data_IF_138963019573
#
_entry.id   IF_138963019573
#
_cell.length_a   1.000
_cell.length_b   1.000
_cell.length_c   1.000
_cell.angle_alpha   90.00
_cell.angle_beta   90.00
_cell.angle_gamma   90.00
#
_symmetry.space_group_name_H-M   'P 1'
#
loop_
_entity.id
_entity.type
_entity.pdbx_description
1 polymer ?
#
# COMPACT_ATOMS: atom_id res chain seq x y z
N UNK A 1 -20.14 -12.23 -4.57
CA UNK A 1 -18.81 -11.73 -4.46
C UNK A 1 -17.88 -12.85 -4.22
N UNK A 2 -16.88 -13.22 -4.61
CA UNK A 2 -16.09 -14.20 -4.04
C UNK A 2 -14.69 -13.80 -3.64
N UNK A 3 -14.84 -13.00 -1.93
CA UNK A 3 -13.93 -12.46 -1.29
C UNK A 3 -13.09 -13.38 -0.90
N UNK A 4 -12.17 -13.70 -1.47
CA UNK A 4 -10.60 -14.86 -0.91
C UNK A 4 -9.89 -14.25 0.78
N UNK A 5 -10.60 -14.29 1.65
CA UNK A 5 -9.80 -14.01 2.92
C UNK A 5 -9.21 -14.85 3.24
N UNK A 6 -7.85 -14.47 2.97
CA UNK A 6 -6.32 -15.21 3.46
C UNK A 6 -6.50 -14.71 5.24
N UNK A 7 -6.15 -15.13 6.08
CA UNK A 7 -5.84 -14.78 7.19
C UNK A 7 -4.62 -15.55 7.60
N UNK A 8 -3.33 -14.85 7.88
CA UNK A 8 -2.17 -15.74 7.94
C UNK A 8 -1.54 -15.22 9.36
N UNK A 9 -1.80 -16.46 10.06
CA UNK A 9 -1.20 -16.39 11.52
C UNK A 9 0.34 -17.41 11.53
N UNK A 10 1.31 -16.60 11.70
CA UNK A 10 2.77 -17.48 12.03
C UNK A 10 2.23 -18.84 12.81
N UNK A 11 2.57 -20.10 12.44
CA UNK A 11 2.76 -21.62 12.84
C UNK A 11 3.13 -21.10 14.24
N UNK A 12 2.52 -21.47 15.23
CA UNK A 12 2.69 -21.00 16.68
C UNK A 12 3.10 -22.20 17.47
N UNK A 13 4.11 -23.21 16.25
CA UNK A 13 4.83 -24.28 17.20
C UNK A 13 6.36 -23.80 17.20
N UNK A 14 7.02 -22.83 16.76
CA UNK A 14 8.27 -22.42 17.24
C UNK A 14 8.58 -20.90 17.70
N UNK A 15 7.99 -20.68 18.57
CA UNK A 15 7.87 -19.57 19.52
C UNK A 15 8.98 -20.02 20.92
N UNK A 16 10.53 -20.09 20.73
CA UNK A 16 11.38 -19.92 21.86
C UNK A 16 11.90 -18.44 21.40
N UNK A 17 12.24 -17.74 22.57
CA UNK A 17 12.88 -16.74 22.82
C UNK A 17 13.43 -15.52 22.04
N UNK A 18 12.20 -15.30 20.90
CA UNK A 18 11.81 -14.06 20.30
C UNK A 18 11.74 -12.95 20.75
N UNK A 19 11.27 -12.87 22.05
CA UNK A 19 10.25 -11.66 22.46
C UNK A 19 10.79 -11.10 23.90
N UNK A 20 11.93 -11.46 24.52
CA UNK A 20 12.35 -10.99 25.55
C UNK A 20 12.97 -9.83 25.12
N UNK A 21 13.54 -8.47 25.85
CA UNK A 21 14.01 -7.56 25.98
C UNK A 21 15.71 -7.56 26.24
N UNK A 22 16.66 -7.99 25.36
CA UNK A 22 17.85 -8.44 25.40
C UNK A 22 18.57 -9.23 24.26
N UNK A 23 17.90 -10.01 23.56
CA UNK A 23 18.34 -11.26 22.78
C UNK A 23 18.05 -10.76 20.81
N UNK A 24 18.03 -9.34 20.45
CA UNK A 24 18.29 -8.99 19.18
C UNK A 24 19.14 -9.40 18.32
N UNK A 25 19.39 -10.49 18.01
CA UNK A 25 20.70 -10.87 17.32
C UNK A 25 20.38 -12.10 16.38
N UNK A 26 19.39 -12.46 15.48
CA UNK A 26 19.45 -12.70 14.07
C UNK A 26 18.28 -13.89 14.08
N UNK A 27 17.41 -13.20 14.08
CA UNK A 27 15.98 -13.62 13.88
C UNK A 27 16.19 -13.29 11.76
N UNK A 28 16.14 -14.46 11.10
CA UNK A 28 16.11 -14.25 9.76
C UNK A 28 14.44 -13.72 9.25
N UNK A 29 14.24 -12.57 9.15
CA UNK A 29 12.80 -12.49 8.64
C UNK A 29 12.09 -13.01 7.44
N UNK A 30 11.13 -13.17 8.09
CA UNK A 30 10.00 -14.92 7.27
C UNK A 30 9.80 -13.79 5.69
N UNK A 31 10.46 -14.60 5.13
CA UNK A 31 10.11 -14.67 3.36
C UNK A 31 8.45 -15.24 3.26
N UNK A 32 7.42 -14.44 2.46
CA UNK A 32 6.42 -15.16 1.97
C UNK A 32 6.15 -14.72 0.66
N UNK A 33 5.82 -15.54 -0.40
CA UNK A 33 5.55 -15.39 -2.25
C UNK A 33 4.41 -15.78 -2.44
N UNK A 34 3.28 -14.98 -2.73
CA UNK A 34 2.43 -15.21 -3.35
C UNK A 34 1.95 -14.86 -4.72
N UNK A 35 1.30 -15.69 -5.30
CA UNK A 35 0.74 -15.37 -6.46
C UNK A 35 -0.94 -15.20 -6.95
N UNK A 36 -1.69 -14.32 -7.57
CA UNK A 36 -3.20 -13.94 -7.13
C UNK A 36 -3.64 -13.71 -8.93
N UNK A 37 -4.58 -14.25 -9.27
CA UNK A 37 -5.04 -14.43 -10.58
C UNK A 37 -5.54 -13.11 -10.75
N UNK A 38 -5.02 -12.49 -12.05
CA UNK A 38 -5.65 -11.39 -12.40
C UNK A 38 -7.34 -10.96 -13.22
N UNK A 39 -7.65 -12.27 -13.26
CA UNK A 39 -8.58 -12.83 -14.24
C UNK A 39 -10.12 -11.93 -13.45
N UNK A 40 -10.15 -11.78 -12.10
CA UNK A 40 -11.69 -11.58 -11.53
C UNK A 40 -11.08 -10.35 -10.73
N UNK A 41 -12.03 -9.25 -10.19
CA UNK A 41 -12.13 -8.47 -9.70
C UNK A 41 -11.31 -8.79 -7.92
N UNK A 42 -10.75 -8.11 -7.82
CA UNK A 42 -10.23 -8.30 -6.16
C UNK A 42 -10.01 -7.33 -5.36
N UNK A 43 -10.39 -7.84 -3.89
CA UNK A 43 -10.28 -6.94 -2.75
C UNK A 43 -9.25 -7.34 -1.58
N UNK A 44 -8.37 -6.54 -1.56
CA UNK A 44 -6.92 -6.67 -1.19
C UNK A 44 -6.61 -6.35 0.50
N UNK A 45 -6.51 -6.57 1.70
CA UNK A 45 -6.39 -6.51 2.80
C UNK A 45 -5.23 -6.85 3.45
N UNK A 46 -4.21 -5.59 3.32
CA UNK A 46 -2.77 -5.81 3.65
C UNK A 46 -2.83 -6.01 5.68
N UNK A 47 -2.93 -6.73 6.56
CA UNK A 47 -2.40 -6.11 7.89
C UNK A 47 -1.22 -6.61 8.08
N UNK A 48 -0.28 -5.63 8.17
CA UNK A 48 1.56 -6.32 8.62
C UNK A 48 2.15 -5.19 9.69
N UNK A 49 2.44 -5.92 10.81
CA UNK A 49 3.34 -5.03 12.15
C UNK A 49 4.01 -4.78 11.56
N UNK A 50 5.35 -5.48 11.49
CA UNK A 50 6.91 -5.01 11.29
C UNK A 50 7.64 -5.72 9.75
N UNK A 51 7.68 -5.65 8.83
CA UNK A 51 7.56 -5.52 7.95
C UNK A 51 8.71 -4.79 6.60
N UNK A 52 9.19 -5.54 6.13
CA UNK A 52 9.64 -4.99 4.20
C UNK A 52 8.64 -5.82 3.20
N UNK A 53 7.96 -5.07 2.65
CA UNK A 53 6.60 -4.99 2.13
C UNK A 53 6.71 -5.00 0.25
N UNK A 54 7.17 -5.73 -0.21
CA UNK A 54 7.34 -5.65 -1.84
C UNK A 54 5.75 -5.94 -2.83
N UNK A 55 4.80 -5.25 -2.81
CA UNK A 55 3.58 -5.58 -3.13
C UNK A 55 3.13 -4.89 -5.03
N UNK A 56 3.67 -6.22 -5.87
CA UNK A 56 3.07 -5.81 -7.30
C UNK A 56 2.16 -5.61 -7.59
N UNK A 57 1.45 -5.22 -7.62
CA UNK A 57 -0.37 -5.54 -8.61
C UNK A 57 -0.22 -4.71 -9.73
N UNK A 58 0.77 -4.40 -10.44
CA UNK A 58 0.17 -3.91 -11.94
C UNK A 58 -0.72 -4.89 -12.60
N UNK A 59 -0.28 -6.21 -13.05
CA UNK A 59 -0.70 -7.19 -13.27
C UNK A 59 -2.20 -7.52 -13.07
N UNK A 60 -2.55 -7.08 -11.84
CA UNK A 60 -4.12 -7.14 -11.21
C UNK A 60 -4.86 -6.53 -11.58
N UNK A 61 -6.48 -6.92 -11.46
CA UNK A 61 -7.61 -6.38 -11.51
C UNK A 61 -8.19 -5.94 -10.10
N UNK A 62 -7.43 -5.10 -9.32
CA UNK A 62 -7.56 -4.61 -7.62
C UNK A 62 -8.58 -3.53 -7.55
N UNK A 63 -9.74 -3.70 -7.33
CA UNK A 63 -10.85 -2.34 -7.20
C UNK A 63 -10.37 -2.04 -5.58
N UNK A 64 -10.28 -2.68 -4.39
CA UNK A 64 -9.88 -1.72 -3.53
C UNK A 64 -8.42 -2.65 -2.58
N UNK A 65 -7.71 -1.78 -2.38
CA UNK A 65 -6.32 -1.85 -1.70
C UNK A 65 -6.56 -1.05 -0.31
N UNK A 66 -7.09 -2.33 0.89
CA UNK A 66 -6.21 -1.47 2.23
C UNK A 66 -4.96 -2.27 2.92
N UNK A 67 -4.09 -1.23 3.35
CA UNK A 67 -3.01 -1.57 3.91
C UNK A 67 -2.84 -0.79 5.54
N UNK A 68 -3.09 -1.21 6.02
CA UNK A 68 -2.63 -1.62 7.65
C UNK A 68 -1.66 -1.71 8.18
N UNK A 69 -0.25 -0.97 8.40
CA UNK A 69 0.79 -1.17 9.77
C UNK A 69 1.16 -0.72 10.10
N UNK A 70 1.97 -1.58 11.43
CA UNK A 70 2.39 -0.76 12.58
C UNK A 70 4.09 0.05 11.66
N UNK A 71 5.23 -1.01 11.35
CA UNK A 71 6.43 -0.18 11.00
C UNK A 71 6.91 -0.88 10.40
N UNK A 72 7.15 -0.15 8.91
CA UNK A 72 7.64 -0.63 7.71
C UNK A 72 8.47 0.06 6.71
N UNK A 73 8.89 -0.81 5.78
CA UNK A 73 8.88 -0.05 4.32
C UNK A 73 7.99 -0.87 3.80
N UNK A 74 7.80 -0.13 3.15
CA UNK A 74 6.63 -0.62 1.68
C UNK A 74 6.62 -0.12 0.02
N UNK A 75 7.09 -1.24 -0.35
CA UNK A 75 6.83 -0.36 -2.51
C UNK A 75 5.84 -1.14 -2.82
N UNK A 76 5.27 -0.38 -3.07
CA UNK A 76 3.72 -0.56 -3.63
C UNK A 76 2.91 0.06 -5.17
N UNK A 77 3.18 -1.15 -5.98
CA UNK A 77 3.07 -0.72 -7.48
C UNK A 77 1.62 -1.55 -7.96
N UNK A 78 1.04 -0.06 -8.14
CA UNK A 78 -0.60 -0.30 -8.53
C UNK A 78 -1.38 -0.70 -9.54
N UNK A 79 -2.59 -1.09 -9.91
CA UNK A 79 -2.50 -1.39 -11.03
C UNK A 79 -2.77 -0.93 -12.43
N UNK A 80 -2.23 -1.50 -13.24
CA UNK A 80 -2.48 -0.56 -14.89
C UNK A 80 -3.60 -0.47 -15.53
N UNK A 81 -4.72 -1.36 -15.35
CA UNK A 81 -5.57 -1.56 -16.26
C UNK A 81 -6.79 -2.30 -15.24
N UNK A 82 -7.37 -1.21 -13.97
CA UNK A 82 -8.15 -1.96 -12.89
C UNK A 82 -9.52 -1.27 -12.90
N UNK A 83 -9.73 -0.10 -14.38
CA UNK A 83 -10.87 1.30 -13.88
C UNK A 83 -10.40 1.94 -12.98
N UNK A 84 -11.19 2.28 -11.92
CA UNK A 84 -11.45 2.73 -10.29
C UNK A 84 -10.70 1.85 -9.62
N UNK A 85 -9.79 2.06 -8.66
CA UNK A 85 -9.25 1.64 -7.89
C UNK A 85 -9.31 2.58 -6.42
N UNK A 86 -9.70 2.15 -5.06
CA UNK A 86 -9.12 2.73 -4.10
C UNK A 86 -8.08 2.11 -2.85
N UNK A 87 -7.19 3.16 -2.74
CA UNK A 87 -6.34 2.84 -1.89
C UNK A 87 -6.68 3.65 -0.58
N UNK A 88 -6.71 2.86 0.34
CA UNK A 88 -6.69 3.03 1.94
C UNK A 88 -5.30 2.65 2.25
N UNK A 89 -4.55 3.83 3.02
CA UNK A 89 -3.34 3.46 3.74
C UNK A 89 -3.42 3.81 4.95
N UNK A 90 -3.42 3.20 6.21
CA UNK A 90 -3.21 4.01 7.69
C UNK A 90 -2.15 3.11 8.08
N UNK A 91 -1.09 3.81 8.75
CA UNK A 91 0.40 3.53 9.32
C UNK A 91 0.91 4.67 10.21
N UNK A 92 1.46 3.51 10.85
CA UNK A 92 1.86 4.08 12.28
C UNK A 92 3.58 5.00 12.00
N UNK A 93 4.64 4.45 11.79
CA UNK A 93 5.56 4.24 11.67
C UNK A 93 6.07 3.91 10.52
N UNK A 94 6.17 4.55 9.35
CA UNK A 94 6.55 3.58 7.88
C UNK A 94 6.87 4.20 6.70
N UNK A 95 7.84 4.01 5.85
CA UNK A 95 8.57 4.50 4.73
C UNK A 95 7.15 3.53 3.99
N UNK A 96 7.17 4.13 2.95
CA UNK A 96 6.14 4.06 1.69
C UNK A 96 6.34 4.73 0.57
N UNK A 97 6.95 3.74 -0.61
CA UNK A 97 6.79 4.27 -1.84
C UNK A 97 6.03 3.86 -3.00
N UNK A 98 5.20 4.40 -2.95
CA UNK A 98 4.20 4.20 -4.15
C UNK A 98 3.89 4.67 -5.45
N UNK A 99 4.03 3.70 -6.75
CA UNK A 99 4.35 3.95 -7.77
C UNK A 99 2.83 4.26 -8.29
N UNK A 100 2.33 4.71 -9.06
CA UNK A 100 1.20 4.65 -9.79
C UNK A 100 1.78 4.58 -11.48
N UNK A 101 1.09 4.00 -11.95
CA UNK A 101 1.73 3.21 -13.58
C UNK A 101 1.27 4.66 -14.23
N UNK A 102 2.16 4.72 -15.61
CA UNK A 102 1.97 5.95 -16.35
C UNK A 102 0.65 5.55 -17.24
N UNK A 103 -0.14 6.49 -17.47
CA UNK A 103 -1.70 6.18 -17.92
C UNK A 103 -2.24 5.70 -17.07
N UNK A 104 -2.08 5.86 -15.69
CA UNK A 104 -3.27 6.09 -14.72
C UNK A 104 -3.60 7.29 -14.20
N UNK A 105 -4.41 7.46 -14.12
CA UNK A 105 -4.64 9.00 -13.08
C UNK A 105 -4.67 8.99 -11.72
N UNK A 106 -4.32 9.58 -10.94
CA UNK A 106 -4.49 9.66 -9.71
C UNK A 106 -5.24 10.59 -9.00
N UNK A 107 -5.86 10.52 -7.68
CA UNK A 107 -6.33 11.36 -6.87
C UNK A 107 -5.67 11.35 -5.51
N UNK A 108 -5.00 12.13 -4.84
CA UNK A 108 -4.23 11.48 -3.49
C UNK A 108 -5.13 12.77 -2.47
N UNK A 109 -5.27 12.22 -1.31
CA UNK A 109 -5.91 12.91 -0.30
C UNK A 109 -4.94 12.44 1.00
N UNK A 110 -4.41 13.74 1.86
CA UNK A 110 -3.46 12.70 3.04
C UNK A 110 -3.86 13.80 4.00
N UNK A 111 -4.25 12.69 5.09
CA UNK A 111 -4.73 13.91 6.34
C UNK A 111 -3.33 13.96 7.08
N UNK A 112 -3.38 15.28 7.43
CA UNK A 112 -2.03 15.75 7.84
C UNK A 112 -2.52 14.97 9.59
N UNK A 113 -1.28 14.26 9.96
CA UNK A 113 -0.08 13.84 10.85
C UNK A 113 1.14 14.68 10.97
N UNK A 114 2.02 13.79 11.66
CA UNK A 114 3.52 14.00 11.77
C UNK A 114 4.45 13.70 10.03
N UNK A 115 3.61 13.17 9.17
CA UNK A 115 3.60 12.40 8.01
C UNK A 115 4.52 13.52 7.11
N UNK A 116 5.42 13.00 6.24
CA UNK A 116 5.64 13.44 5.15
C UNK A 116 5.80 12.88 4.05
N UNK A 117 4.99 13.92 2.85
CA UNK A 117 3.66 13.28 2.04
C UNK A 117 4.42 13.83 1.07
N UNK A 118 5.54 13.45 0.02
CA UNK A 118 5.67 14.17 -1.33
C UNK A 118 5.30 13.39 -2.29
N UNK A 119 4.73 14.37 -3.17
CA UNK A 119 4.18 13.67 -4.28
C UNK A 119 4.72 14.25 -5.45
N UNK A 120 4.77 13.93 -6.98
CA UNK A 120 5.43 14.18 -7.96
C UNK A 120 4.14 15.09 -8.86
N UNK A 121 4.50 16.44 -8.69
CA UNK A 121 3.56 17.40 -8.71
C UNK A 121 3.55 17.80 -10.33
N UNK A 122 3.96 17.02 -11.36
CA UNK A 122 4.41 17.33 -12.45
C UNK A 122 3.16 16.28 -13.01
N UNK A 123 2.84 15.09 -12.37
CA UNK A 123 1.46 14.30 -12.87
C UNK A 123 0.49 14.85 -12.02
N UNK A 124 0.94 15.12 -10.84
CA UNK A 124 -0.36 15.07 -10.02
C UNK A 124 -0.40 16.46 -9.26
N UNK A 125 -0.34 17.63 -10.23
CA UNK A 125 -0.50 19.10 -9.54
C UNK A 125 -1.52 19.01 -8.23
N UNK A 126 -1.21 19.81 -7.25
CA UNK A 126 -1.98 20.51 -5.50
C UNK A 126 -3.01 21.60 -6.29
N UNK A 127 -4.08 21.25 -6.14
CA UNK A 127 -5.31 22.21 -6.12
C UNK A 127 -6.30 21.93 -4.78
N UNK A 128 -6.32 22.26 -3.91
CA UNK A 128 -7.47 22.90 -3.08
C UNK A 128 -7.08 21.74 -1.66
N UNK A 129 -6.21 21.72 -1.61
CA UNK A 129 -5.43 20.47 -0.62
C UNK A 129 -5.11 19.44 -1.01
N UNK A 130 -5.10 19.09 -2.34
CA UNK A 130 -5.68 17.17 -2.85
C UNK A 130 -4.61 17.35 -4.20
N UNK A 131 -3.88 16.48 -4.25
CA UNK A 131 -3.06 16.00 -5.76
C UNK A 131 -3.67 15.64 -6.84
N UNK A 132 -3.88 15.51 -7.64
CA UNK A 132 -4.81 15.06 -8.74
C UNK A 132 -4.31 15.30 -10.26
N UNK A 133 -4.02 13.99 -10.81
CA UNK A 133 -4.28 14.08 -12.53
C UNK A 133 -4.91 15.16 -13.03
N UNK A 134 -4.80 15.83 -14.23
CA UNK A 134 -5.52 16.66 -14.36
C UNK A 134 -6.83 16.20 -15.53
N UNK A 135 -6.07 15.21 -15.89
CA UNK A 135 -7.98 13.92 -16.65
C UNK A 135 -8.42 13.37 -15.90
N UNK A 136 -8.39 12.93 -14.33
CA UNK A 136 -8.84 12.36 -13.54
C UNK A 136 -10.02 11.99 -13.73
N UNK A 137 -11.26 13.28 -13.81
CA UNK A 137 -12.43 12.50 -14.29
C UNK A 137 -12.88 12.05 -15.27
N UNK A 138 -11.95 12.01 -16.50
CA UNK A 138 -11.94 11.44 -17.75
C UNK A 138 -11.44 9.81 -17.90
N UNK A 139 -10.77 9.89 -17.10
CA UNK A 139 -9.58 8.73 -17.45
C UNK A 139 -10.32 7.49 -17.04
N UNK A 140 -10.31 6.53 -18.18
CA UNK A 140 -10.90 5.08 -17.47
C UNK A 140 -10.06 4.45 -16.62
N UNK A 141 -8.06 4.17 -16.68
CA UNK A 141 -7.87 4.10 -15.33
C UNK A 141 -7.38 5.18 -14.18
N UNK A 142 -8.24 4.83 -13.12
CA UNK A 142 -7.66 5.50 -12.03
C UNK A 142 -7.49 5.26 -10.98
N UNK A 143 -6.86 5.56 -9.67
CA UNK A 143 -6.53 5.50 -8.37
C UNK A 143 -7.06 6.36 -7.11
N UNK A 144 -7.79 6.59 -6.74
CA UNK A 144 -7.97 7.35 -4.93
C UNK A 144 -7.44 6.67 -3.91
N UNK A 145 -6.37 7.53 -3.48
CA UNK A 145 -5.41 7.90 -2.84
C UNK A 145 -5.79 8.00 -1.14
N UNK A 146 -6.19 7.42 -0.29
CA UNK A 146 -6.52 7.96 0.88
C UNK A 146 -5.33 7.55 1.73
N UNK A 147 -4.99 8.32 2.52
CA UNK A 147 -3.52 8.36 3.76
C UNK A 147 -3.99 8.69 5.01
N UNK A 148 -4.06 7.98 6.37
CA UNK A 148 -4.23 8.39 7.17
C UNK A 148 -2.67 7.39 8.15
N UNK A 149 -1.80 8.43 8.47
CA UNK A 149 -0.93 8.36 9.14
C UNK A 149 -0.50 8.96 10.14
N UNK A 150 0.31 8.34 11.30
CA UNK A 150 1.19 8.62 12.15
C UNK A 150 2.81 9.26 11.88
N UNK A 151 3.60 8.98 12.13
CA UNK A 151 5.21 9.61 11.34
C UNK A 151 5.31 8.64 10.18
N UNK A 152 5.30 9.55 9.25
CA UNK A 152 5.66 8.33 8.06
C UNK A 152 6.35 9.35 6.96
N UNK A 153 7.14 8.44 6.14
CA UNK A 153 7.97 9.28 4.96
C UNK A 153 7.36 8.63 3.83
N UNK A 154 6.12 9.29 2.57
CA UNK A 154 5.66 8.54 1.66
C UNK A 154 5.72 9.56 0.35
N UNK A 155 6.40 8.62 -0.62
CA UNK A 155 6.61 9.17 -1.52
C UNK A 155 5.52 8.66 -3.01
N UNK A 156 5.20 9.32 -3.84
CA UNK A 156 4.32 9.19 -4.73
C UNK A 156 4.69 9.55 -5.89
N UNK A 157 4.64 8.40 -6.79
CA UNK A 157 5.16 9.03 -8.03
C UNK A 157 4.51 8.30 -9.33
#
# INVERSE_FOLDING_TARGET
GNTLNVVLQPQRHSFPDVFFPGNWNGGKGLLWEFGLSNELPLDLAFEIGAVNAHLDLTALQVKNISLQTGASLTNLKLPVAAGLTYLKIEAGAASIDIQVPAGVAARVEAEHGLASVNVDQNRFPKSGGVYQSPDYEEAENKVDIRIETGVSSIEIH
#
